data_IF_053434662374
#
_entry.id   IF_053434662374
#
_cell.length_a   1.000
_cell.length_b   1.000
_cell.length_c   1.000
_cell.angle_alpha   90.00
_cell.angle_beta   90.00
_cell.angle_gamma   90.00
#
_symmetry.space_group_name_H-M   'P 1'
#
loop_
_entity.id
_entity.type
_entity.pdbx_description
1 polymer ?
#
# COMPACT_ATOMS: atom_id res chain seq x y z
N UNK A 1 -12.15 -30.40 20.27
CA UNK A 1 -12.59 -29.78 18.57
C UNK A 1 -11.74 -30.23 17.74
N UNK A 2 -12.10 -30.08 16.72
CA UNK A 2 -10.92 -30.32 15.36
C UNK A 2 -10.24 -29.07 14.84
N UNK A 3 -9.01 -29.19 15.15
CA UNK A 3 -8.25 -27.85 14.54
C UNK A 3 -8.32 -27.70 12.92
N UNK A 4 -7.72 -26.76 12.76
CA UNK A 4 -7.84 -26.13 10.98
C UNK A 4 -6.47 -26.32 10.74
N UNK A 5 -6.05 -27.58 10.28
CA UNK A 5 -4.78 -28.38 9.91
C UNK A 5 -3.87 -27.74 8.71
N UNK A 6 -5.04 -27.58 7.61
CA UNK A 6 -4.21 -26.83 6.65
C UNK A 6 -3.74 -25.10 6.93
N UNK A 7 -4.48 -24.55 7.38
CA UNK A 7 -4.46 -23.53 7.57
C UNK A 7 -2.91 -22.97 8.78
N UNK A 8 -2.92 -23.76 9.65
CA UNK A 8 -1.76 -24.21 10.56
C UNK A 8 -0.36 -24.51 9.90
N UNK A 9 -0.94 -25.45 9.24
CA UNK A 9 0.04 -25.71 7.73
C UNK A 9 0.90 -24.58 7.20
N UNK A 10 0.23 -23.72 6.64
CA UNK A 10 0.29 -22.68 5.47
C UNK A 10 1.08 -21.28 6.70
N UNK A 11 0.20 -20.97 7.70
CA UNK A 11 1.08 -20.40 9.00
C UNK A 11 2.25 -20.47 8.84
N UNK A 12 2.76 -21.96 9.25
CA UNK A 12 4.10 -22.38 9.75
C UNK A 12 4.50 -21.82 8.59
N UNK A 13 4.54 -22.49 7.27
CA UNK A 13 5.44 -21.96 6.23
C UNK A 13 5.46 -20.34 5.95
N UNK A 14 4.30 -19.56 6.41
CA UNK A 14 4.67 -18.04 6.13
C UNK A 14 5.89 -17.84 7.52
N UNK A 15 6.34 -18.12 8.38
CA UNK A 15 6.65 -17.69 9.81
C UNK A 15 8.36 -18.57 9.39
N UNK A 16 8.24 -19.76 8.68
CA UNK A 16 9.35 -20.12 8.55
C UNK A 16 10.00 -19.02 7.21
N UNK A 17 9.42 -18.45 6.23
CA UNK A 17 9.69 -17.90 5.42
C UNK A 17 10.11 -16.37 5.75
N UNK A 18 9.33 -15.90 6.70
CA UNK A 18 9.70 -14.47 7.88
C UNK A 18 11.20 -14.59 8.20
N UNK A 19 11.24 -15.85 8.75
CA UNK A 19 12.85 -16.19 9.54
C UNK A 19 13.85 -16.51 8.72
N UNK A 20 13.21 -16.55 7.43
CA UNK A 20 14.43 -16.64 6.38
C UNK A 20 15.07 -15.15 6.03
N UNK A 21 14.03 -14.48 5.95
CA UNK A 21 14.25 -13.04 6.05
C UNK A 21 15.08 -12.23 6.93
N UNK A 22 15.38 -12.81 7.87
CA UNK A 22 16.21 -12.17 8.94
C UNK A 22 14.72 -11.27 10.18
N UNK A 23 13.67 -12.21 9.99
CA UNK A 23 12.51 -12.17 11.03
C UNK A 23 12.11 -10.65 10.90
N UNK A 24 11.15 -10.17 12.00
CA UNK A 24 10.67 -9.03 11.99
C UNK A 24 11.89 -7.76 12.23
N UNK A 25 13.03 -7.73 12.97
CA UNK A 25 13.73 -6.33 12.23
C UNK A 25 13.75 -6.22 11.07
N UNK A 26 14.39 -7.19 10.39
CA UNK A 26 14.35 -7.14 8.93
C UNK A 26 13.20 -6.59 8.03
N UNK A 27 12.10 -7.32 8.57
CA UNK A 27 10.81 -7.06 7.57
C UNK A 27 10.45 -5.57 7.86
N UNK A 28 10.74 -5.08 9.43
CA UNK A 28 10.57 -4.05 9.85
C UNK A 28 10.92 -2.77 8.87
N UNK A 29 12.32 -3.07 8.57
CA UNK A 29 13.18 -1.99 7.95
C UNK A 29 12.54 -1.73 6.37
N UNK A 30 12.24 -2.49 5.91
CA UNK A 30 11.52 -2.89 4.47
C UNK A 30 10.19 -2.22 4.76
N UNK A 31 9.39 -2.24 5.65
CA UNK A 31 7.88 -2.19 5.60
C UNK A 31 8.00 -0.46 6.10
N UNK A 32 8.94 -0.44 6.94
CA UNK A 32 9.37 1.45 6.64
C UNK A 32 9.78 2.08 5.80
N UNK A 33 10.40 1.41 4.66
CA UNK A 33 11.08 2.23 3.56
C UNK A 33 10.16 2.18 2.30
N UNK A 34 9.02 1.01 2.48
CA UNK A 34 7.93 0.97 1.52
C UNK A 34 6.92 2.26 1.96
N UNK A 35 6.50 2.55 3.15
CA UNK A 35 5.74 3.32 3.85
C UNK A 35 6.05 4.87 3.95
N UNK A 36 7.54 4.86 3.78
CA UNK A 36 7.63 6.14 3.78
C UNK A 36 8.03 6.46 2.09
N UNK A 37 8.35 5.86 1.17
CA UNK A 37 8.40 6.40 0.02
C UNK A 37 6.95 6.99 -0.35
N UNK A 38 5.92 6.03 -0.02
CA UNK A 38 4.32 6.50 -0.66
C UNK A 38 4.04 8.03 0.23
N UNK A 39 4.54 7.84 1.43
CA UNK A 39 3.85 8.96 2.38
C UNK A 39 4.64 10.62 1.94
N UNK A 40 6.50 10.23 2.03
CA UNK A 40 7.03 11.26 1.16
C UNK A 40 6.33 12.06 0.06
N UNK A 41 6.18 11.27 -0.80
CA UNK A 41 5.48 11.95 -2.26
C UNK A 41 4.59 12.14 -1.87
N UNK A 42 2.96 11.72 -1.21
CA UNK A 42 2.31 11.87 -0.80
C UNK A 42 2.24 13.57 -0.46
N UNK A 43 3.03 13.76 0.68
CA UNK A 43 3.00 15.19 1.45
C UNK A 43 3.96 15.98 0.72
N UNK A 44 5.04 15.52 -0.53
CA UNK A 44 4.44 16.80 -1.57
C UNK A 44 4.22 16.91 -2.39
N UNK A 45 2.78 16.24 -2.56
CA UNK A 45 2.44 16.60 -3.86
C UNK A 45 1.26 17.79 -3.95
N UNK A 46 0.51 18.19 -4.54
CA UNK A 46 -0.01 18.88 -4.98
C UNK A 46 -1.59 18.50 -4.96
N UNK A 47 -1.96 16.93 -5.84
CA UNK A 47 -3.29 16.25 -6.18
C UNK A 47 -3.57 15.57 -4.73
N UNK A 48 -2.39 14.57 -4.37
CA UNK A 48 -3.04 13.83 -2.96
C UNK A 48 -2.79 14.16 -2.23
N UNK A 49 -3.99 13.57 -1.01
CA UNK A 49 -3.64 13.61 0.58
C UNK A 49 -3.67 12.77 1.45
N UNK A 50 -3.35 12.56 2.52
CA UNK A 50 -3.59 11.82 3.58
C UNK A 50 -4.42 12.39 4.59
N UNK A 51 -5.58 11.83 4.84
CA UNK A 51 -6.47 12.09 6.03
C UNK A 51 -5.76 12.18 7.09
N UNK A 52 -4.92 11.30 7.25
CA UNK A 52 -4.53 10.51 8.64
C UNK A 52 -3.57 11.69 9.46
N UNK A 53 -3.48 11.95 10.53
CA UNK A 53 -2.05 12.80 11.30
C UNK A 53 -1.02 11.62 10.94
N UNK A 54 0.01 12.49 10.88
CA UNK A 54 1.57 11.82 10.57
C UNK A 54 1.99 10.79 11.37
N UNK A 55 1.90 11.25 12.66
CA UNK A 55 2.21 10.54 13.78
C UNK A 55 1.26 8.84 14.02
N UNK A 56 0.06 9.36 13.44
CA UNK A 56 -0.60 7.66 13.14
C UNK A 56 -0.88 7.30 12.10
N UNK A 57 0.03 7.41 10.96
CA UNK A 57 0.19 6.64 9.60
C UNK A 57 1.03 5.55 9.59
N UNK A 58 0.16 4.25 9.42
CA UNK A 58 0.15 2.53 9.28
C UNK A 58 1.06 2.58 8.19
N UNK A 59 1.90 1.78 8.86
CA UNK A 59 3.13 1.32 8.02
C UNK A 59 2.35 0.06 6.89
N UNK A 60 1.43 -0.13 7.13
CA UNK A 60 0.87 -1.60 6.19
C UNK A 60 -0.34 -1.08 5.40
N UNK A 61 -1.42 0.05 5.91
CA UNK A 61 -2.56 0.02 4.99
C UNK A 61 -2.33 1.97 4.35
N UNK A 62 -1.94 2.16 3.50
CA UNK A 62 -1.76 3.63 3.13
C UNK A 62 -2.61 4.35 2.64
N UNK A 63 -3.62 4.72 3.43
CA UNK A 63 -4.84 5.52 3.17
C UNK A 63 -4.55 7.02 2.50
N UNK A 64 -5.12 7.42 1.54
CA UNK A 64 -5.26 8.52 0.70
C UNK A 64 -6.01 9.50 -0.24
N UNK A 65 -6.67 10.44 -0.80
CA UNK A 65 -7.50 10.97 -0.95
C UNK A 65 -7.01 11.66 -2.25
N UNK A 66 -7.88 11.97 -3.68
CA UNK A 66 -7.38 13.22 -4.66
C UNK A 66 -8.23 14.49 -4.21
N UNK A 67 -7.62 15.10 -4.13
CA UNK A 67 -8.02 16.23 -3.89
C UNK A 67 -9.25 16.87 -4.82
N UNK A 68 -9.18 16.92 -5.67
CA UNK A 68 -10.19 16.22 -6.99
C UNK A 68 -10.66 15.15 -7.41
N UNK A 69 -11.93 15.12 -6.60
CA UNK A 69 -12.99 13.85 -6.78
C UNK A 69 -13.19 12.81 -7.80
N UNK A 70 -13.29 14.21 -9.00
CA UNK A 70 -13.78 13.40 -10.54
C UNK A 70 -12.33 12.92 -10.64
N UNK A 71 -11.20 13.08 -10.25
CA UNK A 71 -10.53 12.19 -10.70
C UNK A 71 -10.60 10.75 -10.54
N UNK A 72 -11.31 10.20 -10.00
CA UNK A 72 -10.99 8.91 -8.73
C UNK A 72 -11.36 7.89 -9.58
N UNK A 73 -12.53 8.02 -10.86
CA UNK A 73 -12.83 6.69 -11.58
C UNK A 73 -11.33 6.83 -12.37
N UNK A 74 -11.48 8.26 -12.97
CA UNK A 74 -9.62 7.70 -14.18
C UNK A 74 -8.26 7.33 -13.29
N UNK A 75 -8.62 7.39 -11.88
CA UNK A 75 -7.76 6.95 -11.14
C UNK A 75 -7.66 5.62 -11.14
N UNK A 76 -8.52 4.88 -10.84
CA UNK A 76 -8.67 4.03 -10.70
C UNK A 76 -8.37 2.65 -11.65
N UNK A 77 -9.22 3.25 -12.73
CA UNK A 77 -8.85 2.99 -14.18
C UNK A 77 -7.24 2.93 -14.96
N UNK A 78 -6.80 3.76 -14.83
CA UNK A 78 -5.52 4.19 -15.12
C UNK A 78 -4.69 3.09 -14.30
N UNK A 79 -4.84 3.25 -13.18
CA UNK A 79 -3.85 2.02 -12.37
C UNK A 79 -4.25 0.87 -12.88
N UNK A 80 -5.53 0.16 -12.78
CA UNK A 80 -5.49 -1.13 -13.13
C UNK A 80 -5.31 -1.42 -14.18
N UNK A 81 -4.90 -0.52 -15.77
CA UNK A 81 -4.24 -1.30 -16.46
C UNK A 81 -2.50 -0.82 -16.51
N UNK A 82 -2.59 -0.10 -15.76
CA UNK A 82 -0.94 -0.19 -15.02
C UNK A 82 -0.56 -1.47 -14.90
N UNK A 83 -1.36 -2.12 -14.34
CA UNK A 83 -1.54 -3.33 -13.28
C UNK A 83 -1.07 -3.39 -12.09
N UNK A 84 -1.81 -1.73 -11.25
CA UNK A 84 -1.72 -1.77 -9.90
C UNK A 84 -3.31 -2.28 -9.46
N UNK A 85 -3.66 -3.21 -9.32
CA UNK A 85 -5.13 -3.81 -8.27
C UNK A 85 -5.28 -3.43 -6.78
N UNK A 86 -6.28 -3.70 -7.11
CA UNK A 86 -7.06 -3.64 -5.09
C UNK A 86 -6.84 -2.10 -4.95
N UNK A 87 -6.52 -0.99 -4.66
CA UNK A 87 -6.26 0.71 -4.81
C UNK A 87 -7.75 1.30 -4.36
N UNK A 88 -8.60 0.62 -4.58
CA UNK A 88 -9.99 1.41 -4.42
C UNK A 88 -10.31 1.17 -2.38
N UNK A 89 -10.63 2.21 -1.94
CA UNK A 89 -10.86 2.38 -0.37
C UNK A 89 -12.25 1.72 -0.22
N UNK A 90 -12.17 1.38 0.83
CA UNK A 90 -13.10 0.79 1.62
C UNK A 90 -14.46 1.95 1.58
N UNK A 91 -15.61 0.89 0.80
CA UNK A 91 -16.65 1.57 0.63
C UNK A 91 -17.66 2.94 1.61
N UNK A 92 -17.12 2.59 3.11
CA UNK A 92 -17.75 3.55 3.74
C UNK A 92 -16.73 5.39 3.64
N UNK A 93 -15.14 4.57 3.58
CA UNK A 93 -14.56 5.84 3.45
C UNK A 93 -14.10 6.75 2.24
N UNK A 94 -14.47 5.69 1.01
CA UNK A 94 -14.05 6.14 -0.43
C UNK A 94 -12.40 6.49 -0.13
N UNK A 95 -11.94 7.42 -1.21
CA UNK A 95 -10.58 7.31 -1.73
C UNK A 95 -9.90 5.91 -1.79
N UNK A 96 -8.75 6.12 -1.50
CA UNK A 96 -7.79 5.02 -1.78
C UNK A 96 -6.94 4.78 -0.69
N UNK A 97 -6.60 3.35 -0.76
CA UNK A 97 -6.12 2.15 0.25
C UNK A 97 -4.62 1.74 -0.48
N UNK A 98 -3.89 1.84 -0.20
CA UNK A 98 -2.24 0.97 -0.27
C UNK A 98 -2.23 0.06 0.59
N UNK A 99 -2.72 -1.61 0.31
CA UNK A 99 -1.76 -2.23 1.39
C UNK A 99 -0.96 -2.73 1.39
N UNK A 100 0.55 -2.59 2.03
CA UNK A 100 1.76 -2.75 1.35
C UNK A 100 2.22 -3.78 2.71
N UNK A 101 1.52 -4.75 2.85
CA UNK A 101 2.24 -6.09 4.29
C UNK A 101 3.17 -6.37 3.21
N UNK A 102 4.20 -7.40 4.12
CA UNK A 102 5.21 -7.68 4.85
C UNK A 102 5.23 -8.60 3.04
N UNK A 103 4.63 -9.34 2.07
CA UNK A 103 4.56 -9.85 1.15
C UNK A 103 5.02 -9.04 -0.36
N UNK A 104 3.82 -7.58 0.41
CA UNK A 104 4.34 -6.50 -0.62
C UNK A 104 5.90 -6.45 -1.14
N UNK A 105 6.14 -6.25 -2.45
CA UNK A 105 7.73 -6.18 -2.82
C UNK A 105 8.07 -4.43 -2.76
N UNK A 106 9.00 -4.31 -2.10
CA UNK A 106 9.20 -2.45 -2.69
C UNK A 106 9.31 -1.98 -3.98
N UNK A 107 9.70 -2.85 -4.97
CA UNK A 107 9.43 -2.94 -6.28
C UNK A 107 7.93 -2.34 -6.99
N UNK A 108 7.14 -2.77 -6.19
CA UNK A 108 5.65 -2.28 -6.56
C UNK A 108 5.16 -1.58 -5.52
N UNK A 109 5.93 -1.30 -4.40
CA UNK A 109 5.62 0.39 -4.04
C UNK A 109 6.00 1.27 -5.00
N UNK A 110 7.74 1.11 -5.23
CA UNK A 110 8.07 2.07 -6.36
C UNK A 110 7.04 2.32 -8.16
N UNK A 111 6.51 1.21 -8.21
CA UNK A 111 5.57 1.10 -9.42
C UNK A 111 4.71 2.10 -8.84
N UNK A 112 3.53 1.87 -7.73
CA UNK A 112 2.81 3.03 -7.48
C UNK A 112 3.50 4.30 -7.64
N UNK A 113 4.00 4.56 -6.91
CA UNK A 113 4.53 5.48 -6.68
C UNK A 113 4.93 6.54 -8.15
N UNK A 114 5.57 5.95 -8.88
CA UNK A 114 5.90 6.27 -10.56
C UNK A 114 4.26 6.37 -11.03
N UNK A 115 3.34 5.79 -10.87
CA UNK A 115 2.60 5.91 -11.59
C UNK A 115 1.53 7.22 -11.06
N UNK A 116 1.74 7.60 -9.42
CA UNK A 116 0.52 8.66 -8.93
C UNK A 116 1.45 10.07 -9.20
N UNK A 117 2.97 9.77 -9.60
CA UNK A 117 3.84 10.94 -10.30
C UNK A 117 2.98 11.31 -11.70
N UNK A 118 3.16 10.28 -12.19
CA UNK A 118 2.96 10.23 -13.41
C UNK A 118 1.45 10.51 -13.78
N UNK A 119 0.45 10.18 -13.35
CA UNK A 119 -0.66 10.81 -12.80
C UNK A 119 -0.98 12.45 -12.73
N UNK A 120 -0.48 12.81 -11.78
CA UNK A 120 -0.12 13.83 -11.33
C UNK A 120 -0.12 14.96 -11.99
N UNK A 121 1.19 14.13 -13.22
CA UNK A 121 1.67 15.63 -14.01
C UNK A 121 0.66 15.68 -15.51
N UNK A 122 -0.25 14.54 -15.37
CA UNK A 122 -1.31 15.05 -16.50
C UNK A 122 -2.65 15.52 -15.86
N UNK A 123 -2.77 16.19 -14.86
CA UNK A 123 -3.77 16.80 -14.35
C UNK A 123 -3.68 18.19 -13.90
#
# INVERSE_FOLDING_TARGET
NTPSTYSIYIAKLVFEWLLKLGGIEAIEKVNEQKAKLIYDFIDSSSLYVCPVQKRARSKMNVVFLLKDKNLDSKFLDEAEKSGLHGLGGHRLVGGFRASIYNSMPLSGVQKLVSFMKDFESKV
#
